data_IF_624982984182
#
_entry.id   IF_624982984182
#
_cell.length_a   1.000
_cell.length_b   1.000
_cell.length_c   1.000
_cell.angle_alpha   90.00
_cell.angle_beta   90.00
_cell.angle_gamma   90.00
#
_symmetry.space_group_name_H-M   'P 1'
#
loop_
_entity.id
_entity.type
_entity.pdbx_description
1 polymer ?
#
# COMPACT_ATOMS: atom_id res chain seq x y z
N UNK A 1 -18.04 30.45 -0.51
CA UNK A 1 -18.34 29.39 1.17
C UNK A 1 -18.83 28.10 0.71
N UNK A 2 -19.73 27.77 -0.74
CA UNK A 2 -19.40 26.11 -1.17
C UNK A 2 -18.01 25.38 -1.75
N UNK A 3 -17.29 26.17 -2.06
CA UNK A 3 -15.41 25.20 -2.54
C UNK A 3 -14.95 25.10 -1.62
N UNK A 4 -15.09 25.51 0.13
CA UNK A 4 -14.07 25.29 1.15
C UNK A 4 -14.97 23.75 1.74
N UNK A 5 -16.41 23.97 1.81
CA UNK A 5 -17.04 22.81 1.48
C UNK A 5 -16.48 21.51 0.99
N UNK A 6 -16.38 21.81 0.00
CA UNK A 6 -16.19 20.39 -1.50
C UNK A 6 -14.76 20.53 -0.95
N UNK A 7 -13.93 21.00 -0.61
CA UNK A 7 -12.74 20.57 -0.42
C UNK A 7 -12.45 20.05 0.98
N UNK A 8 -13.24 20.40 1.95
CA UNK A 8 -13.72 19.84 3.11
C UNK A 8 -13.86 18.37 3.24
N UNK A 9 -14.83 18.03 2.16
CA UNK A 9 -15.39 16.53 2.30
C UNK A 9 -14.25 15.89 1.64
N UNK A 10 -13.78 16.50 0.39
CA UNK A 10 -12.47 15.83 -0.34
C UNK A 10 -11.02 15.38 0.40
N UNK A 11 -11.31 16.14 1.19
CA UNK A 11 -9.48 15.55 2.07
C UNK A 11 -10.50 14.97 2.88
N UNK A 12 -11.65 14.94 3.84
CA UNK A 12 -12.10 13.65 4.59
C UNK A 12 -11.77 12.44 4.18
N UNK A 13 -12.83 12.38 2.94
CA UNK A 13 -12.67 11.25 1.88
C UNK A 13 -11.37 10.45 1.86
N UNK A 14 -10.69 11.39 1.06
CA UNK A 14 -8.94 11.21 0.96
C UNK A 14 -8.42 10.89 2.40
N UNK A 15 -8.74 11.29 3.40
CA UNK A 15 -7.66 11.14 4.73
C UNK A 15 -8.53 9.56 4.73
N UNK A 16 -9.80 9.46 4.70
CA UNK A 16 -10.71 7.85 5.30
C UNK A 16 -10.33 6.79 3.96
N UNK A 17 -10.39 7.48 2.82
CA UNK A 17 -9.38 5.92 2.05
C UNK A 17 -7.90 5.70 2.29
N UNK A 18 -7.39 6.97 2.85
CA UNK A 18 -5.70 6.57 3.22
C UNK A 18 -5.52 5.87 4.22
N UNK A 19 -6.88 5.76 5.18
CA UNK A 19 -6.42 4.90 6.36
C UNK A 19 -7.18 3.41 6.07
N UNK A 20 -7.83 3.18 5.37
CA UNK A 20 -8.17 1.61 4.74
C UNK A 20 -7.39 0.95 4.61
N UNK A 21 -6.17 1.86 3.57
CA UNK A 21 -5.64 1.02 2.36
C UNK A 21 -3.84 1.34 3.47
N UNK A 22 -3.41 2.08 4.14
CA UNK A 22 -2.43 2.23 4.96
C UNK A 22 -2.55 1.38 6.16
N UNK A 23 -3.30 1.63 6.90
CA UNK A 23 -3.77 0.76 8.86
C UNK A 23 -4.55 -0.54 8.20
N UNK A 24 -5.96 -0.64 6.93
CA UNK A 24 -6.44 -1.79 7.31
C UNK A 24 -5.70 -2.57 6.35
N UNK A 25 -5.21 -2.45 4.91
CA UNK A 25 -4.90 -3.12 3.92
C UNK A 25 -3.86 -3.64 4.53
N UNK A 26 -2.36 -2.35 4.29
CA UNK A 26 -0.83 -2.11 5.08
C UNK A 26 -0.75 -3.27 6.24
N UNK A 27 -0.85 -2.24 6.83
CA UNK A 27 -0.82 -2.87 8.79
C UNK A 27 -2.00 -3.96 8.74
N UNK A 28 -2.59 -4.19 8.29
CA UNK A 28 -3.46 -5.26 8.95
C UNK A 28 -4.26 -5.07 10.45
N UNK A 29 -4.28 -3.66 10.71
CA UNK A 29 -4.73 -3.51 11.88
C UNK A 29 -6.52 -3.65 12.17
N UNK A 30 -6.91 -3.69 10.77
CA UNK A 30 -8.57 -4.28 10.65
C UNK A 30 -9.05 -4.79 9.54
N UNK A 31 -9.95 -5.25 9.15
CA UNK A 31 -10.37 -6.12 7.79
C UNK A 31 -10.71 -5.05 6.99
N UNK A 32 -10.29 -5.09 5.42
CA UNK A 32 -10.88 -4.33 4.37
C UNK A 32 -11.57 -5.22 3.96
N UNK A 33 -11.44 -6.34 3.90
CA UNK A 33 -12.71 -7.39 3.12
C UNK A 33 -12.14 -7.52 1.77
N UNK A 34 -12.59 -7.53 0.55
CA UNK A 34 -11.83 -8.17 -0.99
C UNK A 34 -11.00 -7.13 -1.31
N UNK A 35 -11.05 -6.30 -0.78
CA UNK A 35 -10.32 -5.18 -1.14
C UNK A 35 -8.65 -5.54 -1.31
N UNK A 36 -8.42 -6.49 -0.04
CA UNK A 36 -6.87 -6.46 0.09
C UNK A 36 -6.69 -7.55 -0.61
N UNK A 37 -7.64 -8.26 -2.03
CA UNK A 37 -6.70 -9.04 -2.89
C UNK A 37 -6.68 -8.17 -4.18
N UNK A 38 -7.13 -7.11 -4.37
CA UNK A 38 -7.02 -6.37 -5.81
C UNK A 38 -5.25 -6.43 -5.76
N UNK A 39 -4.80 -6.87 -7.20
CA UNK A 39 -3.79 -6.92 -7.53
C UNK A 39 -2.82 -5.59 -7.21
N UNK A 40 -3.01 -4.62 -7.88
CA UNK A 40 -2.52 -3.18 -7.34
C UNK A 40 -2.32 -3.03 -5.65
N UNK A 41 -3.36 -3.51 -5.15
CA UNK A 41 -3.22 -3.02 -3.78
C UNK A 41 -2.03 -3.95 -3.07
N UNK A 42 -2.31 -5.25 -3.03
CA UNK A 42 -1.27 -6.56 -3.42
C UNK A 42 0.55 -5.81 -3.45
N UNK A 43 0.67 -5.08 -4.05
CA UNK A 43 1.95 -4.43 -4.88
C UNK A 43 2.21 -3.45 -4.02
N UNK A 44 1.33 -2.68 -3.20
CA UNK A 44 1.54 -1.29 -2.58
C UNK A 44 1.57 -1.90 -1.20
N UNK A 45 1.26 -3.04 -0.65
CA UNK A 45 1.53 -3.45 0.43
C UNK A 45 2.90 -4.37 0.41
N UNK A 46 3.08 -4.93 -0.45
CA UNK A 46 4.79 -5.20 -0.36
C UNK A 46 5.84 -4.11 -0.57
N UNK A 47 5.12 -3.25 -1.05
CA UNK A 47 6.39 -2.22 -1.52
C UNK A 47 6.42 -1.91 0.07
N UNK A 48 5.46 -1.28 1.04
CA UNK A 48 5.62 -0.88 1.81
C UNK A 48 6.45 -1.91 3.10
N UNK A 49 5.86 -3.25 3.14
CA UNK A 49 6.58 -4.13 3.55
C UNK A 49 7.91 -3.89 3.15
N UNK A 50 8.70 -3.59 2.32
CA UNK A 50 9.99 -3.45 1.50
C UNK A 50 11.06 -1.80 2.68
N UNK A 51 9.89 -1.32 2.47
CA UNK A 51 10.36 0.25 3.26
C UNK A 51 10.64 -0.46 4.82
N UNK A 52 9.80 -0.93 5.69
CA UNK A 52 9.56 -1.43 7.16
C UNK A 52 10.96 -2.13 7.28
N UNK A 53 11.52 -2.37 5.80
CA UNK A 53 12.69 -3.90 5.90
C UNK A 53 13.90 -3.11 5.89
N UNK A 54 13.46 -1.46 5.63
CA UNK A 54 14.95 -1.04 5.63
C UNK A 54 16.15 -1.32 4.46
N UNK A 55 15.43 -2.12 3.78
CA UNK A 55 16.29 -2.31 2.44
C UNK A 55 16.08 -1.11 1.46
N UNK A 56 17.14 -0.95 0.65
CA UNK A 56 17.20 0.38 -0.41
C UNK A 56 17.59 1.44 0.28
N UNK A 57 18.21 1.43 1.81
CA UNK A 57 18.22 2.65 2.55
C UNK A 57 16.70 3.25 2.94
N UNK A 58 15.81 2.17 3.21
CA UNK A 58 14.69 2.82 3.02
C UNK A 58 13.49 3.40 2.27
N UNK A 59 13.94 3.32 1.10
CA UNK A 59 12.81 3.24 -0.22
C UNK A 59 11.98 2.18 0.25
N UNK A 60 10.73 2.30 -0.44
CA UNK A 60 10.08 3.43 -0.64
C UNK A 60 9.28 4.51 0.44
N UNK A 61 9.14 5.74 0.29
CA UNK A 61 8.65 6.55 1.18
C UNK A 61 7.00 7.06 0.78
N UNK A 62 6.86 6.70 -0.39
CA UNK A 62 5.33 6.79 -0.74
C UNK A 62 4.71 5.86 -0.92
N UNK A 63 3.58 5.71 -0.32
CA UNK A 63 2.46 4.45 -0.11
C UNK A 63 1.99 4.10 -1.05
N UNK A 64 1.39 4.62 -2.08
CA UNK A 64 0.85 4.35 -3.69
C UNK A 64 1.92 4.25 -4.61
N UNK A 65 2.45 5.01 -4.71
CA UNK A 65 3.65 5.31 -5.72
C UNK A 65 4.88 4.02 -5.21
N UNK A 66 4.88 3.65 -3.88
CA UNK A 66 6.19 2.31 -3.90
C UNK A 66 6.29 1.34 -4.53
N UNK A 67 5.71 0.73 -5.57
CA UNK A 67 6.11 0.20 -6.46
C UNK A 67 7.02 0.52 -7.46
N UNK A 68 6.54 1.31 -7.75
CA UNK A 68 7.35 2.54 -8.89
C UNK A 68 8.39 2.47 -7.77
N UNK A 69 8.82 3.30 -6.92
CA UNK A 69 10.24 3.69 -6.60
C UNK A 69 10.96 2.55 -5.96
N UNK A 70 10.26 1.15 -5.55
CA UNK A 70 10.73 0.07 -5.49
C UNK A 70 11.69 -0.22 -6.94
N UNK A 71 10.93 -0.11 -8.13
CA UNK A 71 11.58 -0.20 -9.06
C UNK A 71 12.63 0.71 -9.72
N UNK A 72 12.41 1.74 -9.42
CA UNK A 72 13.48 3.30 -9.95
C UNK A 72 14.22 2.85 -9.08
N UNK A 73 14.75 2.18 -7.98
CA UNK A 73 16.46 1.93 -6.73
C UNK A 73 16.57 0.42 -7.15
N UNK A 74 16.11 -0.12 -8.19
CA UNK A 74 16.38 -1.59 -8.60
C UNK A 74 16.07 -2.88 -7.90
N UNK A 75 14.90 -2.75 -6.97
CA UNK A 75 14.28 -3.58 -6.51
C UNK A 75 13.16 -4.79 -6.37
N UNK A 76 13.12 -4.69 -7.76
CA UNK A 76 12.13 -5.65 -8.83
C UNK A 76 12.26 -6.75 -8.15
N UNK A 77 13.24 -7.64 -8.17
CA UNK A 77 12.96 -9.05 -7.68
C UNK A 77 12.57 -9.18 -5.98
N UNK A 78 12.86 -8.27 -5.21
CA UNK A 78 12.59 -8.53 -3.89
C UNK A 78 11.04 -8.16 -3.61
N UNK A 79 10.87 -6.72 -4.54
CA UNK A 79 9.35 -6.64 -4.97
C UNK A 79 8.09 -7.92 -5.21
N UNK A 80 8.76 -8.77 -6.45
CA UNK A 80 7.82 -10.05 -7.10
C UNK A 80 8.24 -10.79 -5.62
N UNK A 81 8.77 -11.19 -5.13
CA UNK A 81 9.25 -11.77 -3.98
C UNK A 81 8.25 -11.79 -2.95
N UNK A 82 8.11 -10.82 -2.41
CA UNK A 82 7.33 -10.09 -1.59
C UNK A 82 5.66 -10.49 -1.87
N UNK A 83 5.40 -9.80 -3.15
CA UNK A 83 4.11 -10.06 -3.91
C UNK A 83 4.16 -11.93 -3.50
N UNK A 84 4.68 -12.49 -4.28
CA UNK A 84 4.51 -13.96 -4.25
C UNK A 84 4.14 -14.44 -2.66
N UNK A 85 5.04 -14.32 -2.30
CA UNK A 85 4.53 -14.58 -0.29
C UNK A 85 3.30 -14.46 0.33
N UNK A 86 2.86 -12.69 -0.44
CA UNK A 86 1.74 -12.43 -0.08
C UNK A 86 0.33 -13.21 -0.25
N UNK A 87 0.71 -13.30 -1.85
CA UNK A 87 0.18 -14.80 -2.70
C UNK A 87 -0.37 -15.83 -1.98
N UNK A 88 1.08 -16.56 -1.58
CA UNK A 88 0.35 -17.48 -0.84
C UNK A 88 0.48 -17.74 0.54
N UNK A 89 0.14 -16.61 1.04
CA UNK A 89 -0.70 -16.43 2.39
C UNK A 89 -2.00 -16.22 2.37
N UNK A 90 -2.13 -15.44 1.35
CA UNK A 90 -4.30 -15.44 0.96
C UNK A 90 -4.53 -16.99 0.44
N UNK A 91 -3.57 -17.47 -0.32
CA UNK A 91 -4.17 -18.88 -0.81
C UNK A 91 -4.47 -19.81 0.18
N UNK A 92 -3.76 -20.23 1.53
CA UNK A 92 -3.84 -20.68 2.73
C UNK A 92 -4.26 -20.54 3.54
N UNK A 93 -5.30 -19.11 3.71
CA UNK A 93 -6.33 -18.69 4.27
C UNK A 93 -7.54 -19.13 4.42
#
# INVERSE_FOLDING_TARGET
MDEMRGQGLGITMFGMAYMFVHDGLVHKRFPVGPIANVPYFRKVAAAHQLHHSEKFNGVPYGLFLGPKEVEDVGGHQELEKEINRRIKSSKGS
#
